data_IF_227964205099
#
_entry.id   IF_227964205099
#
_cell.length_a   1.000
_cell.length_b   1.000
_cell.length_c   1.000
_cell.angle_alpha   90.00
_cell.angle_beta   90.00
_cell.angle_gamma   90.00
#
_symmetry.space_group_name_H-M   'P 1'
#
loop_
_entity.id
_entity.type
_entity.pdbx_description
1 polymer ?
#
# COMPACT_ATOMS: atom_id res chain seq x y z
N UNK A 1 -11.33 13.92 -15.92
CA UNK A 1 -11.89 12.87 -15.82
C UNK A 1 -11.36 11.84 -14.20
N UNK A 2 -12.13 11.70 -13.11
CA UNK A 2 -12.07 11.36 -11.95
C UNK A 2 -12.74 9.88 -12.00
N UNK A 3 -11.64 8.53 -11.21
CA UNK A 3 -12.23 7.48 -11.25
C UNK A 3 -11.53 6.69 -9.91
N UNK A 4 -12.66 5.92 -9.16
CA UNK A 4 -12.48 5.01 -8.22
C UNK A 4 -12.07 3.70 -8.48
N UNK A 5 -11.05 3.61 -7.71
CA UNK A 5 -10.88 1.53 -8.42
C UNK A 5 -10.96 1.01 -6.90
N UNK A 6 -11.60 -0.51 -6.52
CA UNK A 6 -11.08 -1.27 -5.57
C UNK A 6 -10.81 -2.14 -6.10
N UNK A 7 -9.72 -2.73 -5.04
CA UNK A 7 -9.15 -4.05 -5.28
C UNK A 7 -8.92 -4.62 -4.01
N UNK A 8 -8.45 -6.34 -4.22
CA UNK A 8 -7.68 -6.97 -3.10
C UNK A 8 -6.27 -6.51 -3.27
N UNK A 9 -6.19 -6.09 -1.90
CA UNK A 9 -4.68 -5.89 -1.63
C UNK A 9 -3.28 -7.86 -1.54
N UNK A 10 -2.35 -7.65 -2.58
CA UNK A 10 -1.52 -8.35 -2.20
C UNK A 10 -0.11 -7.80 -2.14
N UNK A 11 0.99 -8.62 -1.09
CA UNK A 11 2.58 -8.46 -1.64
C UNK A 11 2.78 -9.11 -2.64
N UNK A 12 3.31 -8.49 -3.62
CA UNK A 12 3.79 -8.91 -5.04
C UNK A 12 5.14 -8.80 -5.39
N UNK A 13 6.12 -7.57 -4.76
CA UNK A 13 7.26 -7.32 -5.27
C UNK A 13 8.62 -7.29 -3.46
N UNK A 14 9.38 -7.74 -4.21
CA UNK A 14 10.28 -8.59 -2.85
C UNK A 14 11.09 -7.11 -2.57
N UNK A 15 11.26 -5.92 -3.66
CA UNK A 15 12.15 -4.72 -3.24
C UNK A 15 11.06 -3.98 -2.21
N UNK A 16 9.95 -3.65 -2.59
CA UNK A 16 9.07 -3.27 -1.58
C UNK A 16 9.26 -3.73 -0.46
N UNK A 17 8.87 -5.22 -0.15
CA UNK A 17 8.94 -5.76 1.01
C UNK A 17 10.23 -5.55 1.82
N UNK A 18 11.04 -5.18 1.00
CA UNK A 18 12.42 -4.95 1.86
C UNK A 18 12.42 -3.57 1.82
N UNK A 19 12.42 -2.61 1.19
CA UNK A 19 11.89 -1.14 1.92
C UNK A 19 11.06 -1.10 3.22
N UNK A 20 9.84 -1.75 3.13
CA UNK A 20 8.97 -1.75 4.15
C UNK A 20 9.36 -1.98 5.42
N UNK A 21 10.46 -3.23 5.59
CA UNK A 21 11.15 -3.68 6.72
C UNK A 21 11.77 -2.33 7.07
N UNK A 22 12.59 -1.42 6.15
CA UNK A 22 13.61 -0.11 6.17
C UNK A 22 12.69 0.69 7.10
N UNK A 23 11.00 0.93 6.60
CA UNK A 23 10.31 2.01 6.42
C UNK A 23 9.80 1.55 8.07
N UNK A 24 10.19 0.35 9.09
CA UNK A 24 9.67 0.17 9.86
C UNK A 24 10.74 -0.16 10.97
N UNK A 25 11.91 0.85 10.67
CA UNK A 25 13.30 0.93 11.60
C UNK A 25 13.90 -0.57 11.45
N UNK A 26 13.50 -1.92 10.36
CA UNK A 26 13.98 -3.07 10.83
C UNK A 26 15.04 -3.31 9.74
N UNK A 27 16.12 -3.93 9.61
CA UNK A 27 16.86 -4.32 8.90
C UNK A 27 16.63 -5.58 8.03
N UNK A 28 16.15 -5.38 7.07
CA UNK A 28 15.56 -6.57 5.92
C UNK A 28 16.92 -7.57 5.45
N UNK A 29 16.74 -9.01 5.74
CA UNK A 29 17.61 -10.24 5.26
C UNK A 29 17.05 -10.76 4.50
N UNK A 30 17.76 -11.08 3.51
CA UNK A 30 17.12 -11.97 2.43
C UNK A 30 18.24 -13.12 2.66
N UNK A 31 17.83 -14.23 3.50
CA UNK A 31 18.07 -15.50 3.77
C UNK A 31 16.95 -16.66 3.38
N UNK A 32 18.21 -17.56 3.24
CA UNK A 32 17.70 -19.12 3.13
C UNK A 32 17.27 -19.57 4.58
N UNK A 33 16.08 -19.66 5.06
CA UNK A 33 15.26 -19.75 6.44
C UNK A 33 15.37 -21.35 6.74
N UNK A 34 16.32 -21.83 7.21
CA UNK A 34 16.12 -23.24 7.66
C UNK A 34 15.18 -23.26 9.46
N UNK A 35 13.89 -24.15 8.61
CA UNK A 35 13.06 -23.86 9.92
C UNK A 35 13.65 -24.67 11.46
N UNK A 36 13.32 -24.01 12.71
CA UNK A 36 13.39 -24.41 14.09
C UNK A 36 11.74 -25.36 14.10
N UNK A 37 12.32 -26.31 14.60
CA UNK A 37 10.83 -27.40 15.32
C UNK A 37 10.31 -26.67 16.33
N UNK A 38 9.77 -25.88 15.78
CA UNK A 38 8.63 -25.34 16.01
C UNK A 38 7.13 -25.28 16.38
N UNK A 39 6.09 -24.63 16.70
CA UNK A 39 4.29 -25.70 16.28
C UNK A 39 4.47 -24.75 15.46
N UNK A 40 5.06 -23.60 15.40
CA UNK A 40 4.60 -23.00 13.41
C UNK A 40 5.14 -23.43 12.67
N UNK A 41 5.87 -24.02 12.30
CA UNK A 41 7.01 -24.61 11.34
C UNK A 41 5.90 -26.01 11.00
N UNK A 42 5.17 -26.74 11.81
CA UNK A 42 3.73 -27.57 11.91
C UNK A 42 2.57 -27.37 11.43
N UNK A 43 2.54 -26.05 11.75
CA UNK A 43 0.90 -25.66 11.91
C UNK A 43 0.73 -24.25 10.55
N UNK A 44 1.33 -23.75 10.42
CA UNK A 44 1.81 -22.71 9.60
C UNK A 44 2.43 -22.90 8.02
N UNK A 45 3.53 -23.11 7.96
CA UNK A 45 4.50 -23.64 7.22
C UNK A 45 3.93 -25.17 6.43
N UNK A 46 3.65 -26.07 6.83
CA UNK A 46 3.12 -27.44 6.53
C UNK A 46 1.32 -27.04 5.63
N UNK A 47 0.82 -25.80 6.15
CA UNK A 47 -0.48 -25.52 5.02
C UNK A 47 -0.18 -24.67 3.94
N UNK A 48 1.16 -24.15 3.54
CA UNK A 48 1.91 -23.32 2.59
C UNK A 48 2.56 -24.99 1.72
N UNK A 49 2.39 -25.71 2.08
CA UNK A 49 3.50 -27.17 1.51
C UNK A 49 5.10 -27.06 2.03
N UNK A 50 5.82 -26.45 2.98
CA UNK A 50 6.69 -26.49 3.29
C UNK A 50 6.92 -27.38 4.96
N UNK A 51 6.84 -28.74 4.26
CA UNK A 51 7.23 -30.09 5.03
C UNK A 51 8.42 -29.94 5.56
N UNK A 52 9.64 -30.54 6.64
CA UNK A 52 10.42 -31.04 6.86
C UNK A 52 11.44 -29.97 7.11
N UNK A 53 13.01 -30.57 7.63
CA UNK A 53 13.55 -29.29 6.83
C UNK A 53 14.13 -28.89 5.64
N UNK A 54 13.32 -28.16 5.33
CA UNK A 54 13.00 -27.37 4.16
C UNK A 54 13.95 -25.96 4.27
N UNK A 55 14.73 -25.23 3.85
CA UNK A 55 14.88 -23.78 3.87
C UNK A 55 14.17 -23.19 2.83
N UNK A 56 13.58 -22.11 3.08
CA UNK A 56 12.77 -21.48 2.38
C UNK A 56 13.30 -20.16 2.19
N UNK A 57 13.02 -19.19 0.64
CA UNK A 57 13.70 -17.92 0.73
C UNK A 57 12.43 -17.07 1.25
N UNK A 58 13.32 -16.03 2.37
CA UNK A 58 12.25 -15.11 2.63
C UNK A 58 13.04 -13.57 2.94
N UNK A 59 12.30 -12.63 2.98
CA UNK A 59 12.73 -11.35 3.35
C UNK A 59 12.40 -11.59 4.76
N UNK A 60 12.94 -11.31 6.16
CA UNK A 60 13.12 -11.27 7.25
C UNK A 60 13.28 -10.17 7.84
N UNK A 61 12.95 -9.87 8.93
CA UNK A 61 13.12 -8.40 9.98
C UNK A 61 12.83 -8.93 11.32
N UNK A 62 13.34 -8.81 12.46
CA UNK A 62 13.50 -9.04 13.99
C UNK A 62 13.26 -7.66 14.70
N UNK A 63 11.63 -7.50 15.31
CA UNK A 63 11.51 -6.35 16.32
C UNK A 63 12.15 -6.59 17.51
N UNK A 64 12.84 -5.42 17.78
CA UNK A 64 13.31 -5.25 19.46
C UNK A 64 12.50 -6.22 20.42
N UNK A 65 11.46 -6.19 20.68
CA UNK A 65 10.54 -7.19 21.28
C UNK A 65 10.52 -8.71 20.81
N UNK A 66 11.11 -9.38 20.05
CA UNK A 66 11.81 -10.69 19.78
C UNK A 66 10.39 -11.14 18.73
N UNK A 67 9.94 -10.26 18.38
CA UNK A 67 9.35 -11.19 17.11
C UNK A 67 9.32 -11.16 15.87
N UNK A 68 9.87 -11.87 15.10
CA UNK A 68 10.42 -12.50 13.41
C UNK A 68 8.87 -12.57 12.95
N UNK A 69 9.68 -11.34 11.84
CA UNK A 69 8.33 -11.39 10.92
C UNK A 69 9.72 -11.55 9.43
N UNK A 70 8.50 -12.67 8.85
CA UNK A 70 9.45 -13.43 7.72
C UNK A 70 7.84 -13.19 6.64
N UNK A 71 8.34 -12.82 5.08
CA UNK A 71 7.38 -12.54 4.07
C UNK A 71 8.38 -13.45 3.25
N UNK A 72 7.57 -14.57 2.78
CA UNK A 72 7.63 -15.53 1.87
C UNK A 72 6.51 -15.57 0.69
N UNK A 73 7.64 -16.15 -0.52
CA UNK A 73 6.64 -16.34 -1.66
C UNK A 73 5.85 -17.71 -1.78
N UNK A 74 4.70 -17.60 -1.59
CA UNK A 74 4.11 -18.80 -1.98
C UNK A 74 3.40 -19.25 -2.92
N UNK A 75 3.27 -18.28 -4.14
CA UNK A 75 3.14 -18.41 -5.31
C UNK A 75 4.17 -17.86 -6.08
N UNK A 76 4.07 -17.46 -7.62
CA UNK A 76 5.18 -16.75 -8.03
C UNK A 76 4.46 -15.65 -8.11
N UNK A 77 5.34 -14.52 -7.64
CA UNK A 77 5.02 -12.96 -7.76
C UNK A 77 3.74 -12.52 -6.75
N UNK A 78 3.55 -13.71 -5.67
CA UNK A 78 2.85 -13.19 -4.79
C UNK A 78 3.45 -14.17 -3.62
N UNK A 79 3.20 -13.32 -2.76
CA UNK A 79 3.96 -13.00 -0.86
C UNK A 79 3.00 -12.77 -0.05
N UNK A 80 3.22 -13.55 1.14
CA UNK A 80 2.48 -13.08 2.39
C UNK A 80 3.93 -13.18 3.64
N UNK A 81 3.25 -12.19 4.04
CA UNK A 81 3.50 -12.14 5.56
C UNK A 81 3.17 -12.91 7.12
N UNK A 82 4.18 -13.38 7.51
CA UNK A 82 4.37 -14.40 8.60
C UNK A 82 4.75 -14.08 9.76
N UNK A 83 4.92 -14.10 11.07
CA UNK A 83 4.67 -12.71 12.42
C UNK A 83 4.75 -14.44 13.46
N UNK A 84 5.69 -14.38 14.46
CA UNK A 84 6.06 -15.54 15.22
C UNK A 84 7.22 -14.94 16.37
N UNK A 85 6.80 -15.55 17.31
CA UNK A 85 7.73 -15.19 18.67
C UNK A 85 8.15 -16.62 19.29
N UNK A 86 9.11 -16.81 19.86
CA UNK A 86 9.71 -17.94 20.09
C UNK A 86 8.95 -18.18 21.55
N UNK A 87 8.94 -17.12 22.06
CA UNK A 87 8.04 -17.56 23.52
C UNK A 87 6.38 -17.29 23.30
N UNK A 88 5.56 -17.98 22.87
CA UNK A 88 4.18 -17.86 23.25
C UNK A 88 3.64 -17.23 24.36
N UNK A 89 3.34 -15.98 24.10
CA UNK A 89 2.28 -15.05 25.45
C UNK A 89 0.72 -14.81 24.96
N UNK A 90 -0.29 -14.81 25.78
CA UNK A 90 -1.56 -14.62 25.72
C UNK A 90 -1.91 -13.39 24.79
N UNK A 91 -0.98 -12.15 24.93
CA UNK A 91 -1.23 -10.92 24.04
C UNK A 91 -0.38 -11.11 22.95
N UNK A 92 0.53 -11.99 22.70
CA UNK A 92 0.81 -11.87 21.40
C UNK A 92 0.01 -11.66 19.39
N UNK A 93 -1.05 -12.63 19.98
CA UNK A 93 -2.13 -12.44 18.64
C UNK A 93 -2.60 -10.78 18.45
N UNK A 94 -2.55 -9.91 19.57
CA UNK A 94 -3.38 -8.91 19.01
C UNK A 94 -1.85 -7.82 18.76
N UNK A 95 -0.77 -8.37 19.22
CA UNK A 95 0.75 -7.59 19.02
C UNK A 95 1.17 -7.93 17.12
N UNK A 96 0.75 -8.96 16.97
CA UNK A 96 0.77 -9.55 16.06
C UNK A 96 0.22 -8.99 14.86
N UNK A 97 -1.62 -8.88 15.00
CA UNK A 97 -2.04 -8.07 14.31
C UNK A 97 -1.64 -6.57 13.95
N UNK A 98 -1.49 -5.92 14.86
CA UNK A 98 -0.85 -4.77 15.22
C UNK A 98 0.53 -4.45 14.21
N UNK A 99 1.82 -5.38 14.34
CA UNK A 99 2.39 -5.72 13.47
C UNK A 99 2.34 -5.79 11.96
N UNK A 100 0.97 -6.74 11.50
CA UNK A 100 0.65 -6.88 10.55
C UNK A 100 0.25 -5.58 9.87
N UNK A 101 -0.62 -4.58 10.41
CA UNK A 101 -0.97 -3.43 10.12
C UNK A 101 -0.08 -2.59 9.73
N UNK A 102 0.93 -2.63 10.54
CA UNK A 102 2.24 -1.39 10.66
C UNK A 102 3.08 -1.93 9.27
N UNK A 103 3.12 -3.22 8.92
CA UNK A 103 3.84 -3.61 7.69
C UNK A 103 3.11 -3.57 6.54
N UNK A 104 2.05 -3.45 6.52
CA UNK A 104 0.89 -3.43 5.18
C UNK A 104 1.36 -2.02 5.14
N UNK A 105 0.83 -1.06 6.22
CA UNK A 105 0.86 0.37 5.77
C UNK A 105 2.31 0.57 5.24
N UNK A 106 3.20 -0.04 6.02
CA UNK A 106 4.47 0.33 5.32
C UNK A 106 4.80 0.16 3.99
N UNK A 107 4.38 -1.01 3.43
CA UNK A 107 4.73 -1.22 2.30
C UNK A 107 3.89 -0.73 1.10
N UNK A 108 2.52 -0.31 1.89
CA UNK A 108 2.01 0.74 0.88
C UNK A 108 2.50 1.87 0.75
N UNK A 109 3.06 2.43 1.67
CA UNK A 109 3.92 4.15 2.02
C UNK A 109 4.88 3.94 0.80
N UNK A 110 5.99 2.53 0.86
CA UNK A 110 6.95 2.53 -0.46
C UNK A 110 6.27 2.39 -1.81
N UNK A 111 4.88 1.89 -2.12
CA UNK A 111 4.47 1.72 -3.55
C UNK A 111 3.95 3.20 -3.62
N UNK A 112 3.58 4.01 -2.58
CA UNK A 112 3.34 5.73 -2.47
C UNK A 112 4.52 6.45 -3.17
N UNK A 113 5.66 6.18 -2.27
CA UNK A 113 6.84 6.95 -2.85
C UNK A 113 7.13 6.54 -4.24
N UNK A 114 7.28 5.37 -4.74
CA UNK A 114 7.99 4.73 -5.93
C UNK A 114 6.77 5.38 -6.96
N UNK A 115 4.99 6.12 -6.57
CA UNK A 115 4.33 6.47 -7.44
C UNK A 115 5.35 7.65 -7.36
N UNK A 116 5.65 8.42 -6.50
CA UNK A 116 5.59 9.95 -6.62
C UNK A 116 6.96 10.02 -7.30
N UNK A 117 8.07 9.28 -6.69
CA UNK A 117 9.02 9.48 -7.64
C UNK A 117 8.89 9.74 -9.09
N UNK A 118 8.43 8.38 -9.79
CA UNK A 118 8.00 8.63 -11.35
C UNK A 118 7.28 9.90 -11.56
N UNK A 119 6.27 10.26 -10.54
CA UNK A 119 5.73 11.63 -11.11
C UNK A 119 6.48 13.02 -11.33
N UNK A 120 7.90 13.12 -10.38
CA UNK A 120 8.61 14.00 -9.83
C UNK A 120 9.47 13.22 -10.95
N UNK A 121 10.11 12.89 -11.47
CA UNK A 121 10.80 12.31 -12.36
C UNK A 121 10.30 12.80 -13.87
N UNK A 122 9.01 12.93 -14.10
CA UNK A 122 8.31 13.30 -15.09
C UNK A 122 8.09 14.96 -15.46
N UNK A 123 8.94 15.61 -13.87
CA UNK A 123 9.03 17.15 -14.07
C UNK A 123 7.59 17.94 -13.53
N UNK A 124 6.46 16.62 -12.99
CA UNK A 124 5.50 17.32 -12.20
C UNK A 124 5.64 17.34 -10.71
N UNK A 125 5.44 18.36 -10.15
CA UNK A 125 6.08 18.00 -8.54
C UNK A 125 4.64 17.72 -7.86
N UNK A 126 5.28 16.74 -6.53
CA UNK A 126 4.24 16.00 -6.00
C UNK A 126 4.47 15.55 -4.70
N UNK A 127 3.52 16.14 -3.41
CA UNK A 127 3.54 15.62 -2.18
C UNK A 127 2.84 14.95 -1.86
N UNK A 128 3.24 13.73 -0.58
CA UNK A 128 2.19 13.05 0.12
C UNK A 128 1.65 13.21 1.40
N UNK A 129 0.15 12.94 1.89
CA UNK A 129 -0.23 13.22 2.98
C UNK A 129 -0.68 12.05 3.65
N UNK A 130 -0.07 12.22 4.73
CA UNK A 130 -0.79 10.41 4.85
C UNK A 130 -2.01 11.14 6.32
N UNK A 131 -2.90 9.96 6.30
CA UNK A 131 -3.97 9.84 6.98
C UNK A 131 -4.33 9.27 7.80
N UNK A 132 -5.04 8.92 8.37
CA UNK A 132 -5.29 7.59 9.43
C UNK A 132 -6.07 6.71 8.64
N UNK A 133 -6.82 6.85 7.46
CA UNK A 133 -7.03 5.77 6.38
C UNK A 133 -6.29 5.41 5.15
N UNK A 134 -5.22 6.49 5.00
CA UNK A 134 -4.49 6.08 4.09
C UNK A 134 -3.67 7.04 4.00
N UNK A 135 -2.90 7.18 1.99
CA UNK A 135 -2.32 8.19 1.63
C UNK A 135 -3.15 8.71 0.78
N UNK A 136 -2.66 10.43 0.72
CA UNK A 136 -3.22 11.21 -0.36
C UNK A 136 -1.62 11.94 -1.10
N UNK A 137 -1.65 11.64 -2.54
CA UNK A 137 -0.74 11.80 -3.50
C UNK A 137 -1.31 13.22 -4.11
N UNK A 138 -0.69 14.41 -3.52
CA UNK A 138 -0.81 15.54 -4.37
C UNK A 138 0.33 16.21 -5.51
N UNK A 139 -0.40 16.63 -7.04
CA UNK A 139 0.87 16.21 -7.76
C UNK A 139 -0.01 17.97 -8.60
N UNK A 140 0.52 18.20 -9.81
CA UNK A 140 1.03 19.40 -10.65
C UNK A 140 1.26 20.80 -10.25
N UNK A 141 1.17 21.51 -11.00
CA UNK A 141 1.98 23.00 -10.85
C UNK A 141 1.84 23.53 -9.82
N UNK A 142 0.31 23.33 -9.53
CA UNK A 142 -0.21 24.11 -8.47
C UNK A 142 -0.78 22.77 -7.12
N UNK A 143 -0.67 21.61 -7.27
CA UNK A 143 -0.58 20.41 -6.59
C UNK A 143 -3.00 20.55 -6.73
N UNK A 144 -2.84 20.58 -8.45
CA UNK A 144 -4.62 20.68 -8.19
C UNK A 144 -5.30 19.09 -8.84
N UNK A 145 -4.12 18.07 -8.70
CA UNK A 145 -4.68 16.87 -8.77
C UNK A 145 -4.09 15.97 -7.73
N UNK A 146 -5.34 14.86 -7.06
CA UNK A 146 -4.52 14.03 -6.35
C UNK A 146 -5.18 12.70 -6.11
N UNK A 147 -3.86 11.70 -5.80
CA UNK A 147 -4.72 10.22 -5.57
C UNK A 147 -4.92 9.40 -3.99
N UNK A 148 -6.13 9.55 -3.86
CA UNK A 148 -6.33 9.02 -2.64
C UNK A 148 -6.33 7.40 -2.42
N UNK A 149 -5.25 7.17 -1.55
CA UNK A 149 -5.38 5.72 -1.53
C UNK A 149 -6.04 5.11 0.25
N UNK A 150 -6.19 4.69 0.20
CA UNK A 150 -7.07 4.18 0.97
C UNK A 150 -7.69 2.44 1.87
N UNK A 151 -7.09 2.26 2.47
CA UNK A 151 -7.29 0.73 3.11
C UNK A 151 -7.65 0.26 4.26
N UNK A 152 -8.15 -0.90 3.76
CA UNK A 152 -9.42 -1.56 5.19
C UNK A 152 -9.26 -3.40 5.49
N UNK A 153 -8.33 -3.82 6.12
CA UNK A 153 -8.02 -4.98 6.08
C UNK A 153 -7.07 -5.26 4.76
N UNK A 154 -7.74 -6.06 4.06
CA UNK A 154 -7.35 -6.56 2.76
C UNK A 154 -7.79 -5.61 1.47
N UNK A 155 -8.67 -4.97 1.11
CA UNK A 155 -9.54 -4.50 0.79
C UNK A 155 -8.51 -2.48 0.12
N UNK A 156 -8.15 -2.29 -0.35
CA UNK A 156 -7.60 -0.70 -1.17
C UNK A 156 -8.53 -0.62 -2.01
N UNK A 157 -8.68 1.00 -1.91
CA UNK A 157 -9.33 1.43 -2.57
C UNK A 157 -8.83 3.14 -3.10
N UNK A 158 -8.85 3.05 -4.47
CA UNK A 158 -7.94 4.24 -4.95
C UNK A 158 -8.62 5.20 -5.73
N UNK A 159 -8.57 6.44 -5.46
CA UNK A 159 -9.55 7.66 -5.89
C UNK A 159 -8.25 9.15 -6.30
N UNK A 160 -8.77 8.89 -7.66
CA UNK A 160 -8.24 10.50 -8.44
C UNK A 160 -8.98 11.23 -8.79
N UNK A 161 -8.89 12.31 -8.47
CA UNK A 161 -9.30 13.20 -8.51
C UNK A 161 -8.55 14.64 -9.55
N UNK A 162 -9.23 15.24 -10.45
CA UNK A 162 -8.77 16.37 -11.09
C UNK A 162 -8.40 15.95 -12.42
N UNK A 163 -8.04 14.55 -12.96
CA UNK A 163 -7.15 14.51 -13.81
C UNK A 163 -7.83 14.28 -15.12
N UNK A 164 -7.34 14.57 -15.86
CA UNK A 164 -7.70 14.73 -17.67
C UNK A 164 -6.82 14.06 -18.48
N UNK A 165 -7.28 13.10 -19.08
CA UNK A 165 -6.45 12.17 -20.10
C UNK A 165 -6.15 11.32 -19.81
N UNK A 166 -5.24 9.99 -20.29
CA UNK A 166 -4.76 8.70 -20.35
C UNK A 166 -3.48 8.73 -19.03
N UNK A 167 -3.52 9.68 -18.67
CA UNK A 167 -2.10 10.07 -17.69
C UNK A 167 -2.70 9.47 -16.13
N UNK A 168 -4.06 9.42 -16.27
CA UNK A 168 -4.75 8.69 -14.38
C UNK A 168 -4.42 7.00 -14.72
N UNK A 169 -4.81 6.89 -15.82
CA UNK A 169 -4.58 5.46 -16.23
C UNK A 169 -2.95 4.73 -15.84
N UNK A 170 -2.29 5.54 -16.48
CA UNK A 170 -1.03 4.92 -16.36
C UNK A 170 -0.35 4.91 -15.09
N UNK A 171 -0.70 6.28 -14.33
CA UNK A 171 -0.47 6.02 -12.77
C UNK A 171 -0.99 5.03 -12.07
N UNK A 172 -2.28 5.01 -12.02
CA UNK A 172 -3.21 3.68 -11.70
C UNK A 172 -2.69 2.54 -11.60
N UNK A 173 -2.19 2.27 -13.17
CA UNK A 173 -2.10 0.77 -13.55
C UNK A 173 -1.01 0.26 -12.34
N UNK A 174 -0.09 1.43 -12.47
CA UNK A 174 1.84 1.25 -11.93
C UNK A 174 1.31 0.79 -10.27
N UNK A 175 0.23 1.54 -9.43
CA UNK A 175 0.26 1.69 -7.90
C UNK A 175 -0.64 0.30 -7.97
N UNK A 176 -1.80 -0.11 -8.89
CA UNK A 176 -2.13 -1.32 -8.70
C UNK A 176 -1.66 -2.48 -8.69
N UNK A 177 -0.22 -2.22 -10.02
CA UNK A 177 0.58 -3.03 -10.03
C UNK A 177 0.95 -3.91 -8.50
N UNK A 178 1.49 -3.05 -8.04
CA UNK A 178 2.29 -2.91 -7.04
C UNK A 178 1.38 -3.51 -5.56
N UNK A 179 0.15 -3.33 -5.48
CA UNK A 179 -1.10 -3.34 -4.29
C UNK A 179 -1.95 -4.45 -4.76
N UNK A 180 -1.71 -5.16 -5.85
CA UNK A 180 -2.44 -6.02 -6.19
C UNK A 180 -1.77 -7.25 -7.39
N UNK A 181 -2.53 -8.59 -6.98
CA UNK A 181 -2.10 -9.10 -8.05
C UNK A 181 -2.47 -9.38 -9.50
N UNK A 182 -1.66 -9.91 -10.39
CA UNK A 182 -2.08 -9.55 -11.80
C UNK A 182 -3.60 -10.63 -12.06
N UNK A 183 -4.35 -11.13 -11.23
CA UNK A 183 -5.64 -12.12 -11.36
C UNK A 183 -6.05 -11.30 -10.37
N UNK A 184 -6.27 -10.36 -9.74
CA UNK A 184 -7.28 -9.43 -9.20
C UNK A 184 -8.05 -8.21 -9.74
N UNK A 185 -9.48 -8.79 -9.19
CA UNK A 185 -10.51 -8.02 -10.22
C UNK A 185 -10.73 -6.59 -9.64
N UNK A 186 -10.24 -5.51 -10.73
CA UNK A 186 -10.35 -4.72 -10.23
C UNK A 186 -11.93 -3.55 -10.96
N UNK A 187 -12.51 -3.39 -10.08
CA UNK A 187 -13.34 -2.11 -9.70
C UNK A 187 -13.48 -1.28 -10.14
N UNK A 188 -13.29 -0.33 -11.16
CA UNK A 188 -13.00 0.59 -12.11
C UNK A 188 -14.89 1.35 -11.86
N UNK A 189 -15.21 3.07 -11.20
CA UNK A 189 -16.13 3.66 -11.24
C UNK A 189 -15.99 5.17 -11.63
N UNK A 190 -16.16 4.83 -13.06
CA UNK A 190 -15.60 6.40 -13.23
C UNK A 190 -16.78 7.87 -12.78
N UNK A 191 -16.63 8.37 -12.16
CA UNK A 191 -16.94 9.82 -11.49
C UNK A 191 -17.43 11.09 -12.66
N UNK A 192 -18.96 11.21 -13.54
CA UNK A 192 -18.86 12.27 -14.16
C UNK A 192 -18.15 13.44 -13.94
N UNK A 193 -17.67 14.27 -14.99
CA UNK A 193 -16.99 15.21 -14.56
C UNK A 193 -18.27 16.37 -14.26
N UNK A 194 -18.07 16.72 -12.49
CA UNK A 194 -19.16 18.10 -12.40
C UNK A 194 -18.23 19.34 -12.65
N UNK A 195 -18.82 19.82 -13.68
CA UNK A 195 -18.46 21.59 -14.00
C UNK A 195 -19.21 21.90 -12.54
N UNK A 196 -17.85 22.34 -11.95
CA UNK A 196 -18.57 23.59 -11.07
C UNK A 196 -18.75 25.10 -11.24
N UNK A 197 -20.05 25.03 -11.60
CA UNK A 197 -20.76 26.28 -11.87
C UNK A 197 -20.45 27.12 -10.48
N UNK A 198 -19.55 28.03 -10.42
CA UNK A 198 -19.20 29.08 -9.18
C UNK A 198 -20.85 30.00 -9.77
N UNK A 199 -21.47 29.86 -9.04
CA UNK A 199 -22.15 30.63 -8.98
C UNK A 199 -21.95 32.28 -8.56
N UNK A 200 -21.57 33.29 -10.17
CA UNK A 200 -21.07 34.33 -9.81
C UNK A 200 -21.73 35.26 -8.62
N UNK A 201 -21.16 35.83 -7.68
CA UNK A 201 -21.25 36.94 -7.13
C UNK A 201 -21.56 38.24 -7.74
N UNK A 202 -23.05 38.17 -7.86
CA UNK A 202 -23.43 39.56 -8.02
C UNK A 202 -23.36 40.43 -7.41
N UNK A 203 -22.22 41.24 -7.46
CA UNK A 203 -22.10 42.25 -6.78
C UNK A 203 -23.34 43.20 -7.46
N UNK A 204 -24.08 43.64 -6.45
CA UNK A 204 -25.17 44.79 -7.10
C UNK A 204 -24.21 46.18 -6.78
N UNK A 205 -23.86 47.24 -7.47
CA UNK A 205 -23.83 48.56 -7.60
C UNK A 205 -25.04 49.23 -7.32
N UNK A 206 -25.24 49.67 -6.67
CA UNK A 206 -26.10 50.78 -6.50
C UNK A 206 -25.93 52.26 -6.91
N UNK A 207 -26.44 52.57 -7.59
CA UNK A 207 -26.35 54.19 -8.21
C UNK A 207 -27.09 54.87 -8.15
N UNK A 208 -27.85 55.75 -6.56
CA UNK A 208 -28.61 56.77 -6.17
C UNK A 208 -28.54 57.89 -7.35
N UNK A 209 -29.06 58.25 -8.01
CA UNK A 209 -29.15 59.28 -9.16
C UNK A 209 -30.34 60.54 -8.38
N UNK A 210 -30.18 61.63 -7.71
CA UNK A 210 -30.93 62.61 -7.18
C UNK A 210 -31.83 63.18 -8.16
#
# INVERSE_FOLDING_TARGET
MSHCTKFEFSYVDEETIAKAFGKMGLKPTTDLVALYPGEFSKKVLANFGYMGIQQFRAVRGQTVEGFNLFVCQIEEGFYKLLIEREIVSADDEAVKAGLASVFQKAYISVAIDETVKRIEASGVPARVKETLQGFEVEFGAHYEYSILVTFSGDEIMEEVRGVKGDICTRLTEELEALLSRPTAELVTEWKPEYTVVHEEQTLQILSANL
#
